data_IF_826543118519
#
_entry.id   IF_826543118519
#
_cell.length_a   1.000
_cell.length_b   1.000
_cell.length_c   1.000
_cell.angle_alpha   90.00
_cell.angle_beta   90.00
_cell.angle_gamma   90.00
#
_symmetry.space_group_name_H-M   'P 1'
#
loop_
_entity.id
_entity.type
_entity.pdbx_description
1 polymer ?
#
# COMPACT_ATOMS: atom_id res chain seq x y z
N UNK A 1 -7.85 8.37 1.43
CA UNK A 1 -8.87 7.80 2.64
C UNK A 1 -8.89 8.46 3.87
N UNK A 2 -8.10 8.05 4.89
CA UNK A 2 -8.21 8.83 5.97
C UNK A 2 -8.65 10.59 6.12
N UNK A 3 -7.66 11.15 5.60
CA UNK A 3 -7.70 12.69 5.61
C UNK A 3 -9.58 13.11 5.26
N UNK A 4 -10.48 12.38 3.80
CA UNK A 4 -11.59 12.76 3.35
C UNK A 4 -12.35 12.34 4.92
N UNK A 5 -12.13 11.24 4.93
CA UNK A 5 -12.74 10.34 6.29
C UNK A 5 -13.42 11.11 7.38
N UNK A 6 -11.81 12.16 8.26
CA UNK A 6 -11.80 13.01 8.91
C UNK A 6 -12.71 14.03 8.55
N UNK A 7 -12.65 14.64 7.67
CA UNK A 7 -13.36 15.50 7.16
C UNK A 7 -14.93 15.26 7.77
N UNK A 8 -15.23 14.11 6.48
CA UNK A 8 -16.61 13.57 6.56
C UNK A 8 -17.21 12.84 8.43
N UNK A 9 -16.24 13.32 9.33
CA UNK A 9 -16.17 12.28 10.73
C UNK A 9 -16.71 11.27 10.47
N UNK A 10 -16.73 10.07 9.30
CA UNK A 10 -16.69 8.96 8.91
C UNK A 10 -15.90 8.25 8.22
N UNK A 11 -15.76 7.03 8.29
CA UNK A 11 -14.57 6.29 7.43
C UNK A 11 -15.45 6.51 5.54
N UNK A 12 -14.82 6.31 4.70
CA UNK A 12 -15.19 6.49 3.36
C UNK A 12 -14.30 5.12 2.23
N UNK A 13 -15.32 4.55 1.26
CA UNK A 13 -14.48 3.70 0.43
C UNK A 13 -15.15 4.55 -0.47
N UNK A 14 -14.72 3.75 -1.83
CA UNK A 14 -15.69 4.26 -3.23
C UNK A 14 -16.62 2.58 -3.53
N UNK A 15 -17.48 3.09 -4.17
CA UNK A 15 -18.10 1.98 -4.93
C UNK A 15 -18.69 0.97 -3.48
N UNK A 16 -18.39 -0.19 -4.48
CA UNK A 16 -19.17 -1.73 -3.68
C UNK A 16 -17.58 -1.71 -2.67
N UNK A 17 -16.24 -1.31 -2.76
CA UNK A 17 -15.32 -1.53 -1.83
C UNK A 17 -14.58 -2.48 -2.00
N UNK A 18 -14.84 -3.47 -3.41
CA UNK A 18 -14.05 -4.81 -3.44
C UNK A 18 -12.46 -4.15 -4.04
N UNK A 19 -11.84 -3.06 -4.69
CA UNK A 19 -11.29 -2.96 -5.28
C UNK A 19 -9.84 -3.31 -4.42
N UNK A 20 -8.75 -4.22 -5.06
CA UNK A 20 -7.55 -4.65 -5.16
C UNK A 20 -6.69 -4.19 -5.58
N UNK A 21 -5.87 -3.76 -4.20
CA UNK A 21 -4.62 -3.22 -4.33
C UNK A 21 -3.37 -4.26 -4.06
N UNK A 22 -2.25 -4.27 -4.43
CA UNK A 22 -0.81 -4.79 -4.04
C UNK A 22 -0.33 -3.65 -3.33
N UNK A 23 0.70 -4.05 -1.94
CA UNK A 23 0.92 -3.42 -0.70
C UNK A 23 2.62 -3.85 -0.63
N UNK A 24 3.41 -3.22 0.08
CA UNK A 24 4.43 -3.65 0.17
C UNK A 24 5.15 -2.51 1.67
N UNK A 25 5.64 -3.36 2.53
CA UNK A 25 6.14 -2.13 3.71
C UNK A 25 7.48 -1.50 2.90
N UNK A 26 7.63 -0.20 3.71
CA UNK A 26 9.02 0.42 3.38
C UNK A 26 10.12 -0.27 3.48
N UNK A 27 10.04 -1.18 4.56
CA UNK A 27 11.67 -1.95 5.19
C UNK A 27 11.58 -3.30 4.36
N UNK A 28 10.87 -3.82 4.20
CA UNK A 28 11.30 -4.70 2.72
C UNK A 28 11.37 -4.24 1.31
N UNK A 29 11.12 -2.92 1.23
CA UNK A 29 10.87 -2.52 -0.18
C UNK A 29 12.26 -1.87 -0.19
N UNK A 30 13.17 -1.16 0.97
CA UNK A 30 14.35 -0.92 1.16
C UNK A 30 15.15 -2.35 0.40
N UNK A 31 15.29 -3.38 0.95
CA UNK A 31 15.75 -4.17 1.01
C UNK A 31 15.76 -4.90 -0.38
N UNK A 32 14.80 -4.55 -1.45
CA UNK A 32 14.57 -4.67 -2.98
C UNK A 32 15.15 -3.83 -3.77
N UNK A 33 15.28 -2.36 -3.61
CA UNK A 33 15.99 -1.74 -3.85
C UNK A 33 17.73 -2.74 -3.66
N UNK A 34 17.94 -2.59 -2.89
CA UNK A 34 19.45 -2.79 -2.27
C UNK A 34 19.29 -4.31 -3.20
N UNK A 35 18.94 -5.17 -3.42
CA UNK A 35 19.25 -6.14 -4.39
C UNK A 35 18.95 -6.00 -5.75
N UNK A 36 18.31 -5.00 -6.22
CA UNK A 36 18.23 -4.45 -7.58
C UNK A 36 19.28 -3.78 -7.72
N UNK A 37 19.75 -2.66 -6.74
CA UNK A 37 20.94 -2.30 -7.23
C UNK A 37 22.35 -3.37 -7.18
N UNK A 38 22.67 -4.35 -6.25
CA UNK A 38 23.19 -5.00 -6.16
C UNK A 38 23.89 -5.78 -7.21
N UNK A 39 22.66 -6.75 -8.23
CA UNK A 39 22.06 -7.00 -9.65
C UNK A 39 22.38 -5.55 -10.72
N UNK A 40 22.42 -4.77 -10.63
CA UNK A 40 22.65 -4.13 -11.27
C UNK A 40 24.05 -3.29 -11.81
N UNK A 41 25.09 -3.08 -10.50
CA UNK A 41 25.95 -3.35 -10.41
C UNK A 41 27.01 -4.75 -10.99
N UNK A 42 26.23 -5.75 -10.53
CA UNK A 42 26.90 -6.86 -11.21
C UNK A 42 26.82 -7.07 -12.61
N UNK A 43 25.81 -6.28 -13.35
CA UNK A 43 25.82 -6.17 -14.62
C UNK A 43 26.42 -5.70 -15.00
N UNK A 44 27.21 -4.38 -14.97
CA UNK A 44 27.96 -3.35 -15.11
C UNK A 44 29.59 -3.43 -14.91
N UNK A 45 29.74 -4.48 -13.59
CA UNK A 45 31.17 -5.12 -13.86
C UNK A 45 31.38 -6.04 -14.90
N UNK A 46 30.74 -6.74 -15.51
CA UNK A 46 30.42 -8.48 -15.85
C UNK A 46 30.72 -9.39 -15.73
N UNK A 47 30.15 -9.41 -14.29
CA UNK A 47 30.01 -9.96 -13.17
C UNK A 47 29.05 -11.45 -13.56
N UNK A 48 27.89 -10.67 -14.49
CA UNK A 48 26.46 -11.55 -14.76
C UNK A 48 26.38 -10.64 -16.24
N UNK A 49 25.55 -11.39 -16.76
CA UNK A 49 24.93 -11.03 -18.21
C UNK A 49 24.14 -10.19 -18.09
N UNK A 50 23.79 -8.63 -18.98
CA UNK A 50 22.88 -8.09 -18.92
C UNK A 50 21.52 -8.90 -19.68
N UNK A 51 20.45 -8.50 -18.71
CA UNK A 51 19.10 -8.93 -19.14
C UNK A 51 18.79 -8.55 -20.10
N UNK A 52 17.83 -9.44 -20.87
CA UNK A 52 16.83 -8.76 -22.01
C UNK A 52 16.54 -7.33 -21.88
N UNK A 53 16.14 -6.77 -22.65
CA UNK A 53 16.14 -5.22 -22.74
C UNK A 53 14.20 -5.06 -21.57
N UNK A 54 13.79 -5.82 -22.14
CA UNK A 54 12.19 -5.84 -21.11
C UNK A 54 12.49 -6.84 -19.88
N UNK A 55 13.63 -7.01 -19.44
CA UNK A 55 13.44 -8.32 -18.07
C UNK A 55 13.79 -7.11 -17.08
N UNK A 56 13.81 -5.91 -17.25
CA UNK A 56 14.77 -5.16 -15.94
C UNK A 56 13.72 -4.77 -15.04
N UNK A 57 12.40 -5.02 -15.10
CA UNK A 57 11.25 -4.54 -14.16
C UNK A 57 11.17 -5.67 -12.82
N UNK A 58 11.76 -5.14 -11.54
CA UNK A 58 11.22 -5.66 -10.58
C UNK A 58 9.91 -5.10 -9.77
N UNK A 59 9.16 -6.12 -9.20
CA UNK A 59 7.49 -5.35 -8.87
C UNK A 59 7.98 -5.80 -7.35
N UNK A 60 7.61 -4.71 -6.32
CA UNK A 60 8.00 -4.94 -4.86
C UNK A 60 6.31 -5.01 -4.63
N UNK A 61 5.31 -5.76 -5.27
CA UNK A 61 4.06 -6.63 -4.08
C UNK A 61 4.44 -7.67 -3.09
N UNK A 62 4.67 -7.21 -1.74
CA UNK A 62 4.54 -8.40 -0.54
C UNK A 62 3.18 -8.80 -0.55
N UNK A 63 1.82 -8.64 -0.72
CA UNK A 63 0.65 -8.70 -0.55
C UNK A 63 -0.43 -8.37 -0.98
N UNK A 64 -1.30 -8.17 -0.40
CA UNK A 64 -2.37 -7.67 -1.44
C UNK A 64 -3.93 -6.87 -0.36
N UNK A 65 -4.49 -5.92 -0.75
CA UNK A 65 -5.20 -5.41 0.36
C UNK A 65 -6.57 -4.98 -0.61
N UNK A 66 -8.00 -5.40 0.14
CA UNK A 66 -9.30 -4.72 -0.39
C UNK A 66 -9.36 -3.28 0.03
N UNK A 67 -9.79 -2.61 -0.63
CA UNK A 67 -10.51 -1.07 -0.05
C UNK A 67 -10.94 -0.55 0.84
N UNK A 68 -12.01 -1.80 0.90
CA UNK A 68 -13.66 -1.53 1.55
C UNK A 68 -13.33 -2.24 2.88
N UNK A 69 -12.11 -3.33 3.15
CA UNK A 69 -11.43 -3.90 4.65
C UNK A 69 -11.01 -2.47 5.12
N UNK A 70 -9.53 -1.93 4.39
CA UNK A 70 -9.01 -1.00 4.87
C UNK A 70 -9.47 0.17 5.20
N UNK A 71 -10.73 0.44 4.71
CA UNK A 71 -12.05 1.44 5.51
C UNK A 71 -12.66 1.13 6.55
N UNK A 72 -13.38 0.12 6.57
CA UNK A 72 -13.84 -0.31 7.59
C UNK A 72 -12.79 -0.32 8.56
N UNK A 73 -11.74 -1.30 8.47
CA UNK A 73 -10.56 -1.06 9.57
C UNK A 73 -9.97 1.08 9.76
N UNK A 74 -10.27 1.65 9.35
CA UNK A 74 -9.98 2.71 9.51
C UNK A 74 -11.00 3.49 10.61
N UNK A 75 -12.17 3.20 10.07
CA UNK A 75 -13.32 3.80 10.40
C UNK A 75 -13.30 3.10 12.46
N UNK A 76 -13.10 2.04 12.56
CA UNK A 76 -13.28 1.67 14.30
C UNK A 76 -11.82 1.96 15.06
N UNK A 77 -10.78 2.49 14.04
CA UNK A 77 -9.45 3.17 14.46
C UNK A 77 -9.87 4.75 14.59
N UNK A 78 -10.72 5.58 13.78
CA UNK A 78 -11.04 6.60 14.18
C UNK A 78 -12.30 7.08 15.16
N UNK A 79 -12.89 6.33 15.27
CA UNK A 79 -13.99 6.12 15.82
C UNK A 79 -13.59 5.98 17.54
N UNK A 80 -12.96 5.34 17.86
CA UNK A 80 -12.18 4.59 18.67
C UNK A 80 -10.83 5.99 19.06
N UNK A 81 -10.56 6.75 18.56
CA UNK A 81 -10.04 8.14 18.39
C UNK A 81 -11.03 9.66 18.94
N UNK A 82 -11.96 9.16 18.89
CA UNK A 82 -13.03 10.24 18.48
C UNK A 82 -12.78 11.46 17.58
N UNK A 83 -12.22 10.92 16.36
CA UNK A 83 -11.94 11.57 14.95
C UNK A 83 -13.19 11.19 13.87
N UNK A 84 -14.04 10.22 14.43
CA UNK A 84 -15.60 10.10 13.72
C UNK A 84 -16.71 9.72 14.69
N UNK A 85 -17.47 9.99 14.36
CA UNK A 85 -19.05 9.52 15.06
C UNK A 85 -19.62 8.29 14.79
N UNK A 86 -19.09 7.72 14.19
CA UNK A 86 -19.58 6.14 13.66
C UNK A 86 -18.12 5.16 13.37
N UNK A 87 -17.74 3.96 14.09
CA UNK A 87 -16.91 2.81 13.29
C UNK A 87 -17.29 2.96 11.95
N UNK A 88 -18.58 2.57 11.74
CA UNK A 88 -18.99 1.78 10.39
C UNK A 88 -18.26 3.06 9.22
N UNK A 89 -17.92 1.78 8.50
CA UNK A 89 -17.19 3.08 6.81
C UNK A 89 -18.64 2.98 6.11
N UNK A 90 -18.82 4.36 4.95
CA UNK A 90 -19.71 4.18 4.16
C UNK A 90 -18.92 4.40 2.66
N UNK A 91 -20.02 4.23 1.90
CA UNK A 91 -19.51 4.29 0.24
C UNK A 91 -19.48 5.46 0.10
N UNK A 92 -18.79 6.23 -1.20
CA UNK A 92 -18.73 7.30 -2.08
C UNK A 92 -18.69 7.10 -3.38
N UNK A 93 -18.75 7.94 -4.57
CA UNK A 93 -18.42 7.97 -5.31
C UNK A 93 -17.39 8.40 -5.78
N UNK A 94 -16.57 8.17 -6.77
CA UNK A 94 -15.07 8.29 -7.16
C UNK A 94 -15.28 10.10 -7.08
N UNK A 95 -15.99 10.82 -7.41
CA UNK A 95 -15.62 12.21 -8.06
C UNK A 95 -15.63 13.08 -6.90
N UNK A 96 -16.36 12.25 -5.15
CA UNK A 96 -15.91 12.42 -4.06
C UNK A 96 -14.44 12.40 -3.70
N UNK A 97 -13.59 11.57 -4.23
CA UNK A 97 -12.85 11.11 -3.96
C UNK A 97 -11.79 11.63 -4.12
N UNK A 98 -10.89 12.49 -2.90
CA UNK A 98 -9.47 13.70 -3.57
C UNK A 98 -8.63 12.61 -4.01
N UNK A 99 -8.59 11.45 -4.37
CA UNK A 99 -7.63 10.43 -4.92
C UNK A 99 -8.62 9.22 -5.61
N UNK A 100 -9.03 9.50 -6.62
CA UNK A 100 -10.10 8.63 -7.38
C UNK A 100 -9.39 6.86 -8.11
N UNK A 101 -7.80 6.64 -7.87
CA UNK A 101 -7.46 5.77 -8.11
C UNK A 101 -7.35 4.92 -7.27
N UNK A 102 -8.13 4.98 -5.94
CA UNK A 102 -8.31 3.82 -5.26
C UNK A 102 -9.62 3.13 -5.60
N UNK A 103 -10.79 3.54 -6.73
CA UNK A 103 -12.07 3.17 -6.89
C UNK A 103 -10.90 1.91 -8.29
N UNK A 104 -10.16 1.78 -8.11
CA UNK A 104 -9.44 0.85 -9.35
C UNK A 104 -8.94 -0.35 -8.54
N UNK A 105 -8.33 -1.30 -9.72
CA UNK A 105 -7.52 -2.46 -9.13
C UNK A 105 -6.17 -1.83 -9.55
N UNK A 106 -5.08 -2.67 -8.94
CA UNK A 106 -3.51 -2.26 -9.30
C UNK A 106 -3.12 -3.39 -8.66
N UNK A 107 -2.83 -4.73 -9.49
CA UNK A 107 -2.43 -5.45 -9.06
C UNK A 107 -1.06 -6.68 -9.80
N UNK A 108 -0.02 -6.70 -9.12
CA UNK A 108 1.28 -7.16 -9.68
C UNK A 108 1.90 -8.53 -8.83
N UNK A 109 2.56 -9.17 -9.82
CA UNK A 109 3.76 -10.61 -9.41
C UNK A 109 4.93 -9.97 -9.25
N UNK A 110 5.56 -10.03 -7.83
CA UNK A 110 6.09 -10.25 -7.72
C UNK A 110 8.22 -11.14 -8.47
N UNK A 111 7.99 -12.03 -9.15
CA UNK A 111 7.82 -13.20 -9.57
C UNK A 111 10.12 -12.80 -9.67
N UNK A 112 10.49 -11.80 -10.62
CA UNK A 112 11.29 -11.47 -10.55
C UNK A 112 12.63 -10.74 -9.69
N UNK A 113 11.85 -10.00 -9.05
CA UNK A 113 12.39 -9.40 -7.46
C UNK A 113 12.36 -11.04 -6.41
N UNK A 114 11.50 -11.93 -6.55
CA UNK A 114 11.53 -13.16 -5.35
C UNK A 114 12.84 -14.23 -5.84
N UNK A 115 13.29 -14.10 -7.54
CA UNK A 115 14.10 -14.64 -7.92
C UNK A 115 15.90 -14.15 -7.44
N UNK A 116 15.31 -12.69 -7.41
CA UNK A 116 16.92 -11.74 -6.50
C UNK A 116 16.62 -12.43 -5.33
N UNK A 117 16.29 -13.43 -4.78
CA UNK A 117 16.20 -13.40 -3.33
C UNK A 117 15.29 -12.19 -2.36
N UNK A 118 14.65 -11.57 -2.70
CA UNK A 118 13.95 -11.12 -2.13
C UNK A 118 12.68 -11.48 -1.38
N UNK A 119 13.01 -11.53 -0.24
CA UNK A 119 12.01 -11.95 0.50
C UNK A 119 11.02 -10.97 1.96
N UNK A 120 10.20 -10.91 1.77
CA UNK A 120 9.13 -9.97 2.36
C UNK A 120 8.98 -10.55 4.22
N UNK A 121 9.23 -9.72 4.93
CA UNK A 121 8.76 -10.26 6.47
C UNK A 121 8.15 -9.48 7.22
N UNK A 122 8.18 -8.05 6.27
CA UNK A 122 7.49 -6.87 8.35
C UNK A 122 6.03 -7.04 7.78
N UNK A 123 5.12 -6.78 8.86
CA UNK A 123 4.32 -6.61 9.33
C UNK A 123 3.20 -6.34 7.96
N UNK A 124 1.78 -6.73 8.13
CA UNK A 124 0.91 -6.87 7.22
C UNK A 124 0.46 -5.22 7.21
N UNK A 125 -0.34 -4.80 5.90
CA UNK A 125 -0.95 -3.45 5.98
C UNK A 125 -1.78 -3.45 6.88
N UNK A 126 -2.97 -4.60 7.44
CA UNK A 126 -3.82 -4.29 8.48
C UNK A 126 -3.11 -3.90 9.79
N UNK A 127 -1.80 -4.33 10.22
CA UNK A 127 -1.31 -4.52 11.44
C UNK A 127 -0.54 -2.87 11.57
N UNK A 128 -0.30 -2.49 10.29
CA UNK A 128 0.51 -1.19 9.91
C UNK A 128 -0.71 0.11 10.93
N UNK A 129 -2.08 -0.37 10.25
CA UNK A 129 -2.99 0.80 10.01
C UNK A 129 -3.03 1.79 11.03
N UNK A 130 -3.16 1.27 12.06
CA UNK A 130 -3.26 2.06 13.45
C UNK A 130 -2.08 3.25 14.03
N UNK A 131 -0.57 2.58 13.36
CA UNK A 131 0.48 3.26 13.69
C UNK A 131 0.50 4.09 12.57
N UNK A 132 0.20 3.98 11.32
CA UNK A 132 0.10 5.29 10.18
C UNK A 132 -1.02 5.77 10.36
N UNK A 133 -1.95 5.85 10.92
CA UNK A 133 -3.23 6.82 11.22
C UNK A 133 -2.67 7.78 12.19
N UNK A 134 -1.95 7.32 13.03
CA UNK A 134 -1.53 7.93 14.67
C UNK A 134 -0.05 8.84 13.90
N UNK A 135 0.71 8.29 13.13
CA UNK A 135 1.49 9.69 12.65
C UNK A 135 1.19 10.20 12.03
N UNK A 136 -0.30 10.23 10.90
CA UNK A 136 -1.01 11.14 10.14
C UNK A 136 -1.62 12.31 10.94
N UNK A 137 -2.28 11.71 12.28
CA UNK A 137 -3.18 12.80 13.22
C UNK A 137 -2.00 13.89 13.81
N UNK A 138 -0.57 13.53 14.41
CA UNK A 138 0.31 14.20 14.61
C UNK A 138 0.41 15.16 13.58
N UNK A 139 0.79 15.63 12.18
CA UNK A 139 0.92 16.04 11.19
C UNK A 139 -0.35 16.95 11.22
N UNK A 140 -1.17 16.55 11.44
CA UNK A 140 -2.70 17.58 11.28
C UNK A 140 -2.55 18.11 12.99
N UNK A 141 -1.97 18.36 13.74
CA UNK A 141 -1.88 19.58 14.99
C UNK A 141 -1.38 20.59 14.49
#
# INVERSE_FOLDING_TARGET
MAIISIKHKQSVYVGKGTNVWGNVHISDLVKLYELVLQHALSVREGKIPRPPKFANFYFGTAGEHVWGDIAKQIGTLLHKKGKADTPEARSITADEMQWPAVATNSRSVAERSRSLGWNPTAKSVHDTLEGDLDALLATLK
#
